data_IF_126898643200
#
_entry.id   IF_126898643200
#
_cell.length_a   1.000
_cell.length_b   1.000
_cell.length_c   1.000
_cell.angle_alpha   90.00
_cell.angle_beta   90.00
_cell.angle_gamma   90.00
#
_symmetry.space_group_name_H-M   'P 1'
#
loop_
_entity.id
_entity.type
_entity.pdbx_description
1 polymer ?
#
# COMPACT_ATOMS: atom_id res chain seq x y z
N UNK A 1 -24.40 -6.83 40.44
CA UNK A 1 -23.84 -8.61 40.08
C UNK A 1 -24.37 -8.57 38.49
N UNK A 2 -23.33 -8.91 37.92
CA UNK A 2 -23.44 -8.66 36.10
C UNK A 2 -24.59 -9.17 35.31
N UNK A 3 -24.98 -8.70 34.59
CA UNK A 3 -25.79 -9.26 33.61
C UNK A 3 -26.41 -7.88 32.38
N UNK A 4 -26.33 -7.71 30.85
CA UNK A 4 -26.46 -6.92 30.15
C UNK A 4 -25.40 -5.83 29.83
N UNK A 5 -24.49 -6.72 28.77
CA UNK A 5 -23.97 -5.89 27.71
C UNK A 5 -23.65 -6.46 26.97
N UNK A 6 -24.39 -7.01 26.20
CA UNK A 6 -23.79 -8.13 25.09
C UNK A 6 -24.73 -7.79 23.59
N UNK A 7 -24.97 -6.78 23.37
CA UNK A 7 -25.79 -6.37 21.63
C UNK A 7 -24.73 -5.72 20.65
N UNK A 8 -24.00 -4.82 21.00
CA UNK A 8 -23.13 -4.18 20.59
C UNK A 8 -22.24 -3.78 19.44
N UNK A 9 -21.34 -5.44 19.78
CA UNK A 9 -20.26 -5.74 19.02
C UNK A 9 -20.61 -6.79 17.57
N UNK A 10 -21.87 -7.01 16.80
CA UNK A 10 -22.00 -8.02 15.81
C UNK A 10 -21.96 -6.65 14.69
N UNK A 11 -22.24 -5.23 14.95
CA UNK A 11 -22.82 -4.46 13.78
C UNK A 11 -21.58 -3.80 12.71
N UNK A 12 -20.42 -3.94 13.61
CA UNK A 12 -18.68 -3.04 12.94
C UNK A 12 -18.16 -3.41 11.79
N UNK A 13 -19.03 -4.78 11.06
CA UNK A 13 -17.85 -5.65 10.38
C UNK A 13 -18.62 -5.50 8.98
N UNK A 14 -20.37 -5.19 8.98
CA UNK A 14 -21.78 -5.31 7.54
C UNK A 14 -21.87 -4.18 6.87
N UNK A 15 -21.55 -2.83 7.07
CA UNK A 15 -22.24 -1.80 6.49
C UNK A 15 -21.07 -0.98 5.97
N UNK A 16 -20.60 -1.43 4.70
CA UNK A 16 -19.55 -0.54 3.90
C UNK A 16 -20.00 -0.67 2.16
N UNK A 17 -21.08 -1.45 1.63
CA UNK A 17 -20.85 -1.99 0.68
C UNK A 17 -22.86 -1.71 0.06
N UNK A 18 -23.30 -0.47 0.30
CA UNK A 18 -24.75 -0.77 -0.74
C UNK A 18 -24.36 1.29 -1.11
N UNK A 19 -25.15 1.63 -2.14
CA UNK A 19 -24.86 2.70 -3.06
C UNK A 19 -23.81 2.80 -3.83
N UNK A 20 -23.61 2.47 -5.35
CA UNK A 20 -23.36 3.33 -6.32
C UNK A 20 -24.68 3.47 -7.28
N UNK A 21 -25.02 4.56 -7.40
CA UNK A 21 -25.93 4.79 -8.74
C UNK A 21 -25.42 5.72 -9.33
N UNK A 22 -26.01 4.93 -10.73
CA UNK A 22 -25.10 5.66 -12.46
C UNK A 22 -25.86 7.11 -12.31
N UNK A 23 -24.45 8.43 -12.07
CA UNK A 23 -24.61 9.81 -13.22
C UNK A 23 -24.24 9.69 -14.33
N UNK A 24 -24.19 9.47 -15.77
CA UNK A 24 -23.82 9.87 -16.82
C UNK A 24 -23.60 11.67 -16.93
N UNK A 25 -22.37 11.61 -18.06
CA UNK A 25 -22.64 13.13 -18.69
C UNK A 25 -22.69 12.90 -19.65
N UNK A 26 -23.42 13.81 -20.80
CA UNK A 26 -23.66 13.87 -21.88
C UNK A 26 -22.30 14.92 -22.16
N UNK A 27 -21.74 14.61 -23.74
CA UNK A 27 -20.81 15.27 -24.21
C UNK A 27 -21.82 16.58 -24.67
N UNK A 28 -20.46 17.50 -24.88
CA UNK A 28 -20.41 18.75 -25.39
C UNK A 28 -19.71 19.13 -26.50
N UNK A 29 -20.40 19.42 -27.46
CA UNK A 29 -19.92 19.58 -28.98
C UNK A 29 -19.06 20.90 -28.98
N UNK A 30 -17.95 21.77 -29.12
CA UNK A 30 -17.49 22.70 -30.41
C UNK A 30 -16.48 22.82 -31.10
N UNK A 31 -16.71 22.54 -32.49
CA UNK A 31 -15.86 23.09 -33.53
C UNK A 31 -15.54 24.44 -33.36
N UNK A 32 -14.27 25.24 -34.11
CA UNK A 32 -13.45 24.34 -35.27
C UNK A 32 -12.71 25.57 -35.46
N UNK A 33 -11.67 25.71 -36.59
CA UNK A 33 -11.10 26.85 -37.01
C UNK A 33 -9.94 27.24 -36.61
N UNK A 34 -8.60 27.88 -37.11
CA UNK A 34 -8.30 27.22 -38.96
C UNK A 34 -6.49 27.84 -38.67
N UNK A 35 -5.44 27.33 -39.68
CA UNK A 35 -4.86 27.34 -40.44
C UNK A 35 -3.15 27.85 -39.91
N UNK A 36 -1.94 27.51 -40.61
CA UNK A 36 -1.16 27.90 -41.67
C UNK A 36 0.20 28.02 -41.26
N UNK A 37 1.03 27.41 -42.17
CA UNK A 37 2.23 27.91 -42.35
C UNK A 37 3.86 27.66 -41.60
N UNK A 38 4.43 26.31 -41.93
CA UNK A 38 5.66 26.44 -42.60
C UNK A 38 6.11 27.86 -42.48
N UNK A 39 7.44 27.47 -41.65
CA UNK A 39 8.53 27.71 -42.54
C UNK A 39 10.09 27.21 -41.64
N UNK A 40 10.93 26.42 -42.82
CA UNK A 40 12.09 25.93 -42.34
C UNK A 40 13.11 26.96 -42.48
N UNK A 41 14.09 26.97 -41.41
CA UNK A 41 15.48 27.40 -41.35
C UNK A 41 16.58 26.89 -40.99
N UNK A 42 17.68 26.03 -42.20
CA UNK A 42 18.84 25.54 -41.76
C UNK A 42 19.68 26.65 -41.58
N UNK A 43 21.07 26.22 -40.58
CA UNK A 43 22.68 27.02 -40.54
C UNK A 43 23.33 25.75 -39.36
N UNK A 44 24.03 24.98 -40.15
CA UNK A 44 25.29 24.94 -40.06
C UNK A 44 26.47 24.59 -38.81
N UNK A 45 27.08 23.13 -39.38
CA UNK A 45 28.34 23.17 -38.83
C UNK A 45 29.36 24.08 -38.47
N UNK A 46 30.10 23.79 -37.52
CA UNK A 46 31.32 24.23 -37.57
C UNK A 46 32.09 23.51 -36.73
N UNK A 47 32.81 22.82 -37.32
CA UNK A 47 34.46 22.20 -37.02
C UNK A 47 35.30 22.37 -36.21
N UNK A 48 35.70 22.68 -35.13
CA UNK A 48 37.25 23.28 -34.50
C UNK A 48 37.72 22.35 -33.96
N UNK A 49 38.83 21.99 -34.15
CA UNK A 49 39.90 20.82 -33.48
C UNK A 49 40.40 20.55 -32.19
N UNK A 50 41.00 19.42 -31.44
CA UNK A 50 41.23 19.69 -30.22
C UNK A 50 42.29 20.20 -29.61
N UNK A 51 42.45 20.29 -28.71
CA UNK A 51 42.87 20.70 -27.84
C UNK A 51 42.80 19.78 -26.35
N UNK A 52 43.97 18.72 -25.71
CA UNK A 52 44.09 18.11 -24.89
C UNK A 52 44.38 19.39 -24.20
N UNK A 53 43.71 19.34 -22.89
CA UNK A 53 44.07 19.40 -21.14
C UNK A 53 43.76 18.52 -20.03
N UNK A 54 44.35 17.56 -19.86
CA UNK A 54 43.95 17.16 -18.10
C UNK A 54 43.70 17.98 -17.41
N UNK A 55 42.17 18.12 -16.61
CA UNK A 55 42.09 18.56 -15.39
C UNK A 55 40.89 18.49 -14.94
N UNK A 56 40.26 17.60 -13.69
CA UNK A 56 39.28 17.81 -12.92
C UNK A 56 37.74 17.66 -13.66
N UNK A 57 37.89 15.73 -13.94
CA UNK A 57 36.33 15.27 -13.95
C UNK A 57 36.20 15.34 -13.02
N UNK A 58 34.93 16.38 -12.51
CA UNK A 58 33.70 16.77 -11.81
C UNK A 58 33.37 15.37 -11.34
N UNK A 59 33.58 14.95 -9.72
CA UNK A 59 32.57 14.48 -9.28
C UNK A 59 30.72 14.97 -9.50
N UNK A 60 30.66 14.41 -10.57
CA UNK A 60 29.17 14.53 -10.83
C UNK A 60 27.93 13.66 -9.96
N UNK A 61 28.47 13.66 -8.51
CA UNK A 61 27.12 12.99 -7.79
C UNK A 61 25.89 13.12 -8.64
N UNK A 62 25.28 12.17 -8.63
CA UNK A 62 23.81 11.88 -9.23
C UNK A 62 22.96 12.37 -8.34
N UNK A 63 23.07 13.74 -7.55
CA UNK A 63 21.69 14.02 -6.96
C UNK A 63 20.81 13.71 -8.39
N UNK A 64 19.75 12.46 -7.61
CA UNK A 64 18.65 12.21 -8.23
C UNK A 64 17.58 13.61 -8.62
N UNK A 65 17.60 13.69 -9.67
CA UNK A 65 16.77 14.89 -10.31
C UNK A 65 15.29 14.82 -9.25
N UNK A 66 15.60 16.19 -8.25
CA UNK A 66 14.43 15.81 -7.64
C UNK A 66 12.75 16.02 -8.24
N UNK A 67 12.06 15.41 -7.74
CA UNK A 67 11.08 15.07 -8.09
C UNK A 67 9.71 16.30 -8.32
N UNK A 68 10.41 17.12 -8.77
CA UNK A 68 9.68 18.32 -8.27
C UNK A 68 8.37 18.62 -9.14
N UNK A 69 8.48 17.67 -10.70
CA UNK A 69 6.79 17.72 -10.41
C UNK A 69 5.88 17.30 -9.93
N UNK A 70 6.13 16.38 -8.54
CA UNK A 70 5.09 15.41 -8.22
C UNK A 70 4.67 16.51 -6.94
N UNK A 71 3.65 16.41 -7.10
CA UNK A 71 2.57 16.87 -5.09
C UNK A 71 2.93 15.98 -4.27
N UNK A 72 2.94 16.27 -2.98
CA UNK A 72 3.41 15.68 -1.80
C UNK A 72 3.13 16.32 -0.65
N UNK A 73 1.32 15.69 -0.28
CA UNK A 73 0.42 15.94 0.64
C UNK A 73 0.46 15.02 1.70
N UNK A 74 1.38 15.83 3.35
CA UNK A 74 0.65 14.87 3.78
C UNK A 74 -0.15 14.79 4.74
N UNK A 75 -0.04 13.21 5.23
CA UNK A 75 -1.55 13.03 5.93
C UNK A 75 -1.61 12.96 7.20
N UNK A 76 -1.14 13.82 7.86
CA UNK A 76 -0.97 13.35 9.93
C UNK A 76 -1.43 12.71 10.51
N UNK A 77 -0.73 11.74 11.46
CA UNK A 77 -1.27 10.44 12.28
C UNK A 77 -3.01 10.86 13.27
N UNK A 78 -2.31 12.51 13.63
CA UNK A 78 -3.50 13.17 13.77
C UNK A 78 -4.80 13.53 13.47
N UNK A 79 -4.51 13.70 12.54
CA UNK A 79 -5.41 13.48 11.24
C UNK A 79 -6.66 12.29 10.84
N UNK A 80 -6.22 11.71 11.20
CA UNK A 80 -6.62 10.30 10.84
C UNK A 80 -8.12 10.01 11.71
N UNK A 81 -8.83 8.79 11.13
CA UNK A 81 -9.85 8.57 12.06
C UNK A 81 -8.97 7.60 13.32
N UNK A 82 -9.79 7.87 14.09
CA UNK A 82 -9.28 6.78 15.71
C UNK A 82 -10.31 6.34 16.61
N UNK A 83 -10.43 5.12 16.62
CA UNK A 83 -11.50 4.18 17.44
C UNK A 83 -9.82 3.81 18.19
N UNK A 84 -10.75 3.28 19.61
CA UNK A 84 -10.65 2.72 20.33
C UNK A 84 -11.92 2.12 21.32
N UNK A 85 -11.51 0.38 21.53
CA UNK A 85 -12.45 -0.24 21.76
C UNK A 85 -12.11 -0.89 22.97
N UNK A 86 -11.01 -0.85 23.41
CA UNK A 86 -10.15 -1.57 25.27
C UNK A 86 -9.45 -2.45 24.35
N UNK A 87 -10.29 -3.65 23.33
CA UNK A 87 -9.10 -4.51 22.67
C UNK A 87 -8.84 -4.44 21.78
N UNK A 88 -9.00 -3.51 20.93
CA UNK A 88 -8.83 -2.93 19.70
C UNK A 88 -8.20 -1.39 19.32
N UNK A 89 -7.23 -1.29 19.19
CA UNK A 89 -6.54 0.49 19.31
C UNK A 89 -6.54 0.59 17.62
N UNK A 90 -7.13 1.15 16.46
CA UNK A 90 -7.33 1.68 15.78
C UNK A 90 -7.26 2.98 15.07
N UNK A 91 -5.87 2.78 13.76
CA UNK A 91 -5.65 4.56 13.30
C UNK A 91 -6.63 4.55 11.66
N UNK A 92 -7.33 4.90 11.36
CA UNK A 92 -8.24 4.77 9.63
C UNK A 92 -7.41 5.96 8.63
N UNK A 93 -6.88 5.58 8.08
CA UNK A 93 -6.15 6.62 7.28
C UNK A 93 -7.02 7.22 6.00
N UNK A 94 -8.18 5.42 5.50
CA UNK A 94 -9.16 6.14 4.88
C UNK A 94 -10.74 5.53 5.83
N UNK A 95 -11.83 6.57 5.46
CA UNK A 95 -13.87 6.06 5.38
C UNK A 95 -13.47 4.68 5.80
N UNK A 96 -13.62 4.34 7.04
CA UNK A 96 -13.80 2.88 7.20
C UNK A 96 -14.65 2.61 8.58
N UNK A 97 -15.62 1.78 8.70
CA UNK A 97 -16.69 1.42 9.45
C UNK A 97 -17.55 2.66 10.20
N UNK A 98 -17.63 3.08 10.92
CA UNK A 98 -18.40 4.33 11.31
C UNK A 98 -16.97 5.35 10.69
N UNK A 99 -16.33 5.70 10.98
CA UNK A 99 -15.48 6.61 10.48
C UNK A 99 -15.44 7.27 9.25
N UNK A 100 -15.80 8.06 8.64
CA UNK A 100 -16.37 8.63 7.43
C UNK A 100 -15.85 10.10 7.26
N UNK A 101 -15.24 10.34 6.13
CA UNK A 101 -14.18 11.58 5.08
C UNK A 101 -14.80 11.50 4.23
N UNK A 102 -15.20 11.83 3.53
CA UNK A 102 -15.48 12.48 2.14
C UNK A 102 -14.51 12.25 1.19
N UNK A 103 -13.33 13.19 2.06
CA UNK A 103 -11.89 13.53 0.98
C UNK A 103 -11.10 12.28 0.98
N UNK A 104 -11.28 10.98 2.35
CA UNK A 104 -10.50 10.00 2.22
C UNK A 104 -11.28 8.77 1.50
N UNK A 105 -11.97 8.87 0.88
CA UNK A 105 -12.94 7.50 0.94
C UNK A 105 -12.27 6.35 0.18
N UNK A 106 -10.63 6.75 -0.96
CA UNK A 106 -9.89 5.81 -1.40
C UNK A 106 -8.51 6.65 -2.28
N UNK A 107 -7.89 6.09 -2.58
CA UNK A 107 -6.82 6.81 -3.40
C UNK A 107 -6.05 5.75 -4.44
N UNK A 108 -6.42 5.88 -5.45
CA UNK A 108 -6.41 4.95 -6.71
C UNK A 108 -7.23 3.77 -6.78
N UNK A 109 -6.88 2.48 -6.18
CA UNK A 109 -7.01 1.95 -6.02
C UNK A 109 -7.24 1.20 -4.46
N UNK A 110 -6.18 1.57 -3.88
CA UNK A 110 -6.25 1.97 -2.48
C UNK A 110 -7.38 2.20 -1.40
N UNK A 111 -8.03 1.39 -1.43
CA UNK A 111 -9.46 1.31 -0.42
C UNK A 111 -9.16 1.49 1.29
N UNK A 112 -8.55 1.07 2.16
CA UNK A 112 -8.19 0.62 3.12
C UNK A 112 -6.96 0.91 3.62
N UNK A 113 -6.43 1.53 5.14
CA UNK A 113 -5.05 1.19 5.71
C UNK A 113 -5.38 1.76 7.15
N UNK A 114 -5.28 0.87 7.59
CA UNK A 114 -6.10 1.20 9.07
C UNK A 114 -4.36 0.65 10.12
N UNK A 115 -3.92 0.95 11.10
CA UNK A 115 -2.84 0.69 11.50
C UNK A 115 -3.25 0.23 13.25
N UNK A 116 -3.27 -1.16 13.09
CA UNK A 116 -4.08 -1.80 14.28
C UNK A 116 -3.69 -2.64 15.31
N UNK A 117 -4.02 -2.01 16.66
CA UNK A 117 -3.20 -3.10 17.97
C UNK A 117 -4.07 -3.54 18.42
N UNK A 118 -4.28 -4.89 18.60
CA UNK A 118 -5.14 -6.10 19.51
C UNK A 118 -4.32 -6.69 20.55
N UNK A 119 -5.42 -6.65 21.20
CA UNK A 119 -4.64 -6.88 22.77
C UNK A 119 -4.98 -8.39 22.77
N UNK A 120 -4.12 -9.10 23.73
CA UNK A 120 -3.95 -10.67 23.68
C UNK A 120 -5.49 -11.21 24.52
N UNK A 121 -5.47 -12.81 23.55
CA UNK A 121 -6.84 -13.26 23.66
C UNK A 121 -8.21 -12.78 22.99
N UNK A 122 -7.83 -11.70 22.20
CA UNK A 122 -8.83 -10.79 21.82
C UNK A 122 -8.62 -11.31 20.63
N UNK A 123 -9.71 -10.27 19.36
CA UNK A 123 -9.41 -10.06 18.05
C UNK A 123 -11.22 -10.11 17.41
N UNK A 124 -10.82 -10.02 15.84
CA UNK A 124 -11.72 -10.17 14.93
C UNK A 124 -13.00 -11.33 14.72
N UNK A 125 -13.88 -11.48 15.27
CA UNK A 125 -14.49 -12.89 14.98
C UNK A 125 -15.12 -13.21 13.71
N UNK A 126 -15.11 -14.22 13.81
CA UNK A 126 -15.63 -14.73 11.97
C UNK A 126 -16.54 -13.81 11.09
N UNK A 127 -15.83 -12.93 10.14
CA UNK A 127 -16.79 -12.10 9.31
C UNK A 127 -16.34 -12.06 7.85
N UNK A 128 -17.51 -11.50 6.97
CA UNK A 128 -17.19 -12.18 5.28
C UNK A 128 -16.67 -10.56 5.43
N UNK A 129 -16.00 -11.35 4.03
CA UNK A 129 -15.64 -9.83 2.74
C UNK A 129 -16.02 -10.60 1.45
N UNK A 130 -16.31 -9.68 0.51
CA UNK A 130 -16.69 -9.99 -1.06
C UNK A 130 -15.91 -8.91 -1.89
N UNK A 131 -15.51 -9.18 -3.22
CA UNK A 131 -15.03 -8.30 -3.93
C UNK A 131 -13.88 -7.01 -3.63
N UNK A 132 -12.88 -7.80 -2.76
CA UNK A 132 -11.80 -6.96 -2.13
C UNK A 132 -10.34 -8.08 -2.05
N UNK A 133 -9.74 -7.43 -2.18
CA UNK A 133 -7.97 -7.81 -1.88
C UNK A 133 -7.67 -7.44 -0.64
N UNK A 134 -7.61 -8.05 0.37
CA UNK A 134 -7.45 -7.81 1.78
C UNK A 134 -6.22 -8.03 2.72
N UNK A 135 -5.14 -7.87 2.96
CA UNK A 135 -3.96 -8.43 3.34
C UNK A 135 -3.22 -7.55 5.12
N UNK A 136 -3.12 -8.24 5.51
CA UNK A 136 -2.18 -8.07 6.70
C UNK A 136 -0.68 -7.99 6.86
N UNK A 137 -0.47 -7.39 7.08
CA UNK A 137 1.02 -6.90 7.32
C UNK A 137 1.68 -6.67 8.86
N UNK A 138 2.13 -7.41 9.23
CA UNK A 138 2.65 -7.56 10.46
C UNK A 138 3.88 -7.14 11.58
N UNK A 139 3.67 -6.17 12.08
CA UNK A 139 4.74 -5.30 12.45
C UNK A 139 5.77 -5.94 13.98
N UNK A 140 4.42 -6.54 14.60
CA UNK A 140 5.17 -7.15 16.38
C UNK A 140 3.73 -8.27 16.60
N UNK A 141 4.21 -9.19 17.17
CA UNK A 141 2.99 -9.47 17.84
C UNK A 141 2.71 -11.15 17.00
N UNK A 142 1.59 -11.94 17.19
CA UNK A 142 1.41 -12.70 16.68
C UNK A 142 -0.46 -12.92 16.24
N UNK A 143 -0.43 -12.77 15.09
CA UNK A 143 -2.27 -12.71 14.49
C UNK A 143 -2.49 -14.30 13.81
N UNK A 144 -3.56 -14.78 14.88
CA UNK A 144 -4.18 -16.07 14.29
C UNK A 144 -5.21 -15.70 12.80
N UNK A 145 -4.72 -15.68 11.84
CA UNK A 145 -5.63 -16.15 10.80
C UNK A 145 -6.75 -17.60 10.73
N UNK A 146 -7.77 -17.77 10.51
CA UNK A 146 -8.65 -18.54 10.36
C UNK A 146 -9.88 -18.62 9.53
N UNK A 147 -9.72 -19.40 8.52
CA UNK A 147 -10.81 -19.58 7.32
C UNK A 147 -11.80 -20.39 8.53
N UNK A 148 -13.46 -19.74 7.45
CA UNK A 148 -14.59 -20.00 8.46
C UNK A 148 -15.29 -21.09 8.86
N UNK A 149 -14.47 -22.06 7.69
CA UNK A 149 -14.89 -23.48 7.88
C UNK A 149 -13.88 -24.27 8.63
N UNK A 150 -12.84 -23.43 9.25
CA UNK A 150 -11.84 -23.94 10.52
C UNK A 150 -12.12 -23.64 11.75
N UNK A 151 -12.70 -24.81 12.69
CA UNK A 151 -12.57 -24.25 14.00
C UNK A 151 -11.23 -24.36 15.10
N UNK A 152 -11.70 -23.79 16.15
CA UNK A 152 -10.55 -23.00 17.12
C UNK A 152 -10.50 -24.79 17.44
N UNK A 153 -9.12 -24.91 17.46
CA UNK A 153 -8.43 -26.25 18.02
C UNK A 153 -8.52 -27.53 16.98
N UNK A 154 -9.41 -27.18 16.20
CA UNK A 154 -9.37 -28.31 14.83
C UNK A 154 -8.24 -27.95 13.53
N UNK A 155 -7.78 -27.06 13.80
CA UNK A 155 -6.84 -26.85 12.59
C UNK A 155 -5.58 -27.99 12.26
N UNK A 156 -5.43 -27.78 11.50
CA UNK A 156 -4.16 -28.33 10.49
C UNK A 156 -3.13 -28.25 10.51
N UNK A 157 -1.72 -28.32 10.03
CA UNK A 157 -0.93 -27.78 9.61
C UNK A 157 -0.79 -25.84 9.26
N UNK A 158 -0.09 -25.30 9.20
CA UNK A 158 -0.19 -23.83 8.56
C UNK A 158 0.05 -24.03 7.19
N UNK A 159 -0.97 -23.22 6.74
CA UNK A 159 -1.45 -23.13 5.23
C UNK A 159 -2.38 -22.29 5.27
N UNK A 160 -3.09 -22.01 3.93
CA UNK A 160 -3.67 -21.04 2.96
C UNK A 160 -4.71 -21.07 4.23
N UNK A 161 -5.65 -21.94 4.34
CA UNK A 161 -6.82 -21.93 5.50
C UNK A 161 -6.42 -21.69 7.28
N UNK A 162 -5.50 -21.75 7.43
CA UNK A 162 -5.25 -21.45 8.90
C UNK A 162 -3.47 -21.22 8.89
N UNK A 163 -2.95 -19.69 9.43
CA UNK A 163 -1.93 -19.41 9.95
C UNK A 163 -1.54 -18.49 11.17
N UNK A 164 -1.10 -18.88 11.79
CA UNK A 164 -0.45 -17.90 12.81
C UNK A 164 0.93 -17.05 12.65
N UNK A 165 0.53 -15.74 12.09
CA UNK A 165 1.42 -14.75 11.31
C UNK A 165 2.73 -14.17 12.82
N UNK A 166 3.66 -13.98 12.00
CA UNK A 166 4.51 -12.81 12.78
C UNK A 166 4.96 -12.10 12.15
N UNK A 167 5.63 -10.76 12.53
CA UNK A 167 6.83 -10.21 12.23
C UNK A 167 7.78 -10.80 10.91
N UNK A 168 6.80 -9.70 9.90
CA UNK A 168 7.96 -10.55 8.54
C UNK A 168 6.76 -11.16 7.79
N UNK A 169 5.76 -12.01 8.13
CA UNK A 169 4.27 -12.49 7.34
C UNK A 169 3.58 -11.07 7.22
N UNK A 170 3.20 -12.03 5.28
CA UNK A 170 1.93 -10.48 4.92
C UNK A 170 0.78 -12.03 4.72
N UNK A 171 -0.24 -12.17 5.81
CA UNK A 171 -1.12 -12.86 4.62
C UNK A 171 -2.51 -11.65 3.79
N UNK A 172 -2.42 -12.31 2.37
CA UNK A 172 -3.59 -11.85 1.87
C UNK A 172 -4.58 -12.65 1.16
N UNK A 173 -5.63 -12.49 1.45
CA UNK A 173 -7.01 -12.69 1.13
C UNK A 173 -7.58 -12.14 -0.04
N UNK A 174 -8.26 -12.82 -1.26
CA UNK A 174 -9.34 -11.98 -2.30
C UNK A 174 -10.09 -13.08 -1.72
N UNK A 175 -11.19 -11.88 -1.54
CA UNK A 175 -12.63 -11.71 -0.88
C UNK A 175 -13.56 -12.29 -2.16
N UNK A 176 -13.19 -11.93 -3.21
CA UNK A 176 -14.01 -12.76 -4.52
C UNK A 176 -15.61 -12.69 -4.36
N UNK A 177 -16.29 -13.65 -4.84
CA UNK A 177 -17.59 -14.25 -4.60
C UNK A 177 -17.89 -14.37 -3.17
N UNK A 178 -17.07 -14.57 -2.25
CA UNK A 178 -17.48 -13.92 -0.86
C UNK A 178 -16.66 -15.11 0.06
N UNK A 179 -16.11 -14.91 1.13
CA UNK A 179 -14.93 -15.84 1.95
C UNK A 179 -15.41 -14.68 3.56
N UNK A 180 -15.48 -15.25 4.45
CA UNK A 180 -15.10 -15.39 5.87
C UNK A 180 -14.14 -15.87 6.41
N UNK A 181 -13.52 -14.80 7.67
CA UNK A 181 -12.41 -15.65 8.06
C UNK A 181 -12.92 -15.18 9.55
N UNK A 182 -11.72 -15.40 10.37
CA UNK A 182 -11.46 -14.72 11.26
C UNK A 182 -10.16 -14.35 11.66
N UNK A 183 -9.72 -13.30 12.67
CA UNK A 183 -8.29 -12.97 12.51
C UNK A 183 -8.36 -12.67 14.74
N UNK A 184 -7.08 -13.22 15.14
CA UNK A 184 -7.34 -13.23 16.69
C UNK A 184 -5.98 -13.14 17.04
N UNK A 185 -5.65 -12.26 18.24
CA UNK A 185 -4.47 -12.52 18.54
C UNK A 185 -4.93 -14.08 20.04
N UNK A 186 -4.14 -14.65 19.56
CA UNK A 186 -4.29 -15.85 20.35
C UNK A 186 -3.18 -16.07 21.66
N UNK A 187 -2.12 -15.37 21.39
CA UNK A 187 -1.10 -14.71 22.43
C UNK A 187 -1.76 -14.05 23.37
N UNK A 188 -0.62 -13.52 24.76
CA UNK A 188 -0.84 -12.98 25.83
C UNK A 188 -0.54 -11.67 25.14
N UNK A 189 0.02 -11.33 24.20
CA UNK A 189 0.77 -10.27 24.21
C UNK A 189 0.45 -9.15 23.03
N UNK A 190 0.34 -7.92 23.03
CA UNK A 190 0.14 -7.32 21.69
C UNK A 190 0.27 -7.75 20.58
N UNK A 191 -0.56 -7.51 19.85
CA UNK A 191 -0.65 -7.56 18.07
C UNK A 191 -0.46 -6.64 17.39
N UNK A 192 0.73 -5.81 16.55
CA UNK A 192 0.55 -4.56 15.60
C UNK A 192 0.56 -5.05 14.42
N UNK A 193 -0.52 -4.18 13.42
CA UNK A 193 -0.25 -4.67 12.05
C UNK A 193 -0.83 -3.60 11.13
N UNK A 194 -0.93 -3.64 10.17
CA UNK A 194 -1.61 -2.91 8.95
C UNK A 194 -2.53 -4.02 8.37
N UNK A 195 -4.11 -3.10 8.17
CA UNK A 195 -4.20 -3.76 7.88
C UNK A 195 -4.95 -3.42 6.37
N UNK A 196 -4.97 -3.28 5.17
CA UNK A 196 -4.20 -2.75 3.90
C UNK A 196 -5.89 -3.47 2.84
N UNK A 197 -6.31 -2.43 1.98
CA UNK A 197 -7.64 -3.29 1.35
C UNK A 197 -7.34 -2.37 -0.05
N UNK A 198 -7.33 -2.97 -1.07
CA UNK A 198 -7.61 -2.24 -2.42
C UNK A 198 -8.72 -2.96 -3.32
N UNK A 199 -9.11 -2.11 -4.06
CA UNK A 199 -10.11 -2.79 -4.82
C UNK A 199 -9.78 -3.61 -6.29
N UNK A 200 -9.94 -4.51 -6.65
CA UNK A 200 -9.71 -5.57 -7.87
C UNK A 200 -10.36 -4.82 -9.14
N UNK A 201 -9.70 -4.95 -10.08
CA UNK A 201 -10.21 -4.90 -11.42
C UNK A 201 -11.73 -5.33 -11.96
N UNK A 202 -11.88 -6.57 -10.88
CA UNK A 202 -13.08 -7.71 -11.05
C UNK A 202 -13.47 -7.91 -10.16
N UNK A 203 -15.00 -8.44 -10.40
CA UNK A 203 -15.50 -8.80 -8.80
C UNK A 203 -16.00 -10.01 -8.82
N UNK A 204 -16.20 -10.67 -8.03
CA UNK A 204 -16.48 -12.26 -8.23
C UNK A 204 -15.58 -13.15 -8.39
N UNK A 205 -14.40 -12.46 -8.46
CA UNK A 205 -12.97 -13.11 -8.64
C UNK A 205 -13.26 -14.68 -7.81
N UNK A 206 -12.42 -15.77 -7.95
CA UNK A 206 -11.96 -16.86 -7.24
C UNK A 206 -11.39 -16.52 -5.69
N UNK A 207 -12.47 -16.96 -4.32
CA UNK A 207 -11.50 -16.34 -3.45
C UNK A 207 -10.24 -17.42 -2.75
N UNK A 208 -9.53 -16.51 -2.18
CA UNK A 208 -8.32 -17.39 -1.98
C UNK A 208 -7.39 -16.59 -0.80
N UNK A 209 -6.74 -17.66 -0.18
CA UNK A 209 -5.98 -17.20 0.91
C UNK A 209 -4.17 -17.55 0.16
N UNK A 210 -3.32 -16.60 0.83
CA UNK A 210 -2.33 -16.83 0.74
C UNK A 210 -1.25 -16.39 1.54
N UNK A 211 -0.18 -16.79 1.85
CA UNK A 211 0.60 -15.91 3.17
C UNK A 211 1.60 -16.32 2.69
N UNK A 212 2.91 -15.57 2.75
CA UNK A 212 4.19 -15.48 2.58
C UNK A 212 5.01 -14.80 3.15
N UNK A 213 6.42 -15.06 4.18
CA UNK A 213 7.29 -14.15 4.87
C UNK A 213 8.25 -13.98 4.04
N UNK A 214 8.62 -12.32 4.40
CA UNK A 214 9.64 -11.12 3.60
C UNK A 214 10.53 -10.67 4.92
N UNK A 215 12.01 -11.36 4.28
CA UNK A 215 12.59 -10.80 5.20
C UNK A 215 12.78 -9.48 5.44
N UNK A 216 13.46 -9.47 7.25
CA UNK A 216 14.26 -8.08 7.58
C UNK A 216 14.68 -7.86 6.84
N UNK A 217 15.95 -8.41 6.56
CA UNK A 217 17.46 -7.77 6.00
C UNK A 217 17.33 -7.47 4.59
N UNK A 218 16.45 -8.23 3.79
CA UNK A 218 16.00 -8.07 2.28
C UNK A 218 15.15 -6.34 2.35
N UNK A 219 14.62 -5.65 3.62
CA UNK A 219 14.00 -4.81 3.79
C UNK A 219 14.68 -3.79 4.36
N UNK A 220 15.78 -3.96 5.10
CA UNK A 220 17.23 -2.99 5.03
C UNK A 220 17.88 -3.30 4.06
N UNK A 221 17.87 -3.49 3.29
CA UNK A 221 19.00 -3.41 1.77
C UNK A 221 18.10 -2.71 0.73
N UNK A 222 16.72 -2.28 0.91
CA UNK A 222 16.16 -1.59 0.08
C UNK A 222 14.65 -1.65 0.21
N UNK A 223 13.72 -1.40 -0.53
CA UNK A 223 12.54 -1.13 -1.02
C UNK A 223 12.18 -2.54 -0.85
N UNK A 224 11.92 -3.66 0.01
CA UNK A 224 11.35 -4.80 -0.80
C UNK A 224 9.88 -5.25 -1.19
N UNK A 225 9.70 -5.57 -2.72
CA UNK A 225 8.14 -5.59 -3.16
C UNK A 225 7.46 -7.32 -2.08
N UNK A 226 6.27 -6.50 -2.02
CA UNK A 226 5.34 -7.52 -1.38
C UNK A 226 4.25 -8.20 -1.99
N UNK A 227 4.22 -7.10 -2.67
CA UNK A 227 2.78 -7.43 -3.81
C UNK A 227 3.00 -6.93 -4.94
N UNK A 228 2.73 -7.46 -6.32
CA UNK A 228 2.49 -7.17 -7.34
C UNK A 228 1.57 -7.43 -8.37
N UNK A 229 0.76 -7.04 -9.36
CA UNK A 229 -0.27 -7.08 -10.18
C UNK A 229 -0.04 -8.94 -10.82
N UNK A 230 -1.10 -9.15 -10.76
CA UNK A 230 -1.40 -10.78 -11.66
C UNK A 230 -0.67 -10.24 -12.68
N UNK A 231 0.00 -11.44 -13.27
CA UNK A 231 0.81 -11.35 -14.96
C UNK A 231 0.02 -11.13 -15.60
N UNK A 232 -0.82 -12.19 -15.65
CA UNK A 232 -1.97 -12.01 -16.99
C UNK A 232 -3.08 -10.78 -16.80
N UNK A 233 -3.57 -10.01 -15.74
CA UNK A 233 -3.86 -9.02 -15.75
C UNK A 233 -5.58 -9.12 -15.73
N UNK A 234 -6.33 -7.82 -15.97
CA UNK A 234 -7.63 -8.05 -16.57
C UNK A 234 -7.78 -9.03 -17.69
N UNK A 235 -8.79 -10.31 -17.17
CA UNK A 235 -9.65 -11.15 -18.19
C UNK A 235 -8.66 -12.19 -18.28
N UNK A 236 -7.51 -12.50 -17.29
CA UNK A 236 -6.71 -13.91 -16.83
C UNK A 236 -8.28 -15.03 -17.11
N UNK A 237 -7.65 -16.17 -17.55
CA UNK A 237 -8.22 -17.57 -17.98
C UNK A 237 -8.22 -18.08 -16.59
N UNK A 238 -9.25 -19.14 -16.35
CA UNK A 238 -9.15 -19.76 -15.36
C UNK A 238 -7.67 -20.68 -14.88
N UNK A 239 -7.36 -21.10 -15.58
CA UNK A 239 -6.00 -21.55 -15.64
C UNK A 239 -5.06 -20.61 -15.23
N UNK A 240 -4.85 -19.06 -15.47
CA UNK A 240 -3.68 -18.21 -15.21
C UNK A 240 -4.18 -17.63 -13.92
N UNK A 241 -5.29 -18.11 -13.32
CA UNK A 241 -6.25 -17.63 -12.23
C UNK A 241 -5.89 -18.19 -10.67
N UNK A 242 -5.62 -19.68 -11.73
CA UNK A 242 -4.84 -20.73 -10.41
C UNK A 242 -3.63 -20.35 -10.98
N UNK A 243 -2.62 -20.56 -11.59
CA UNK A 243 -1.55 -20.18 -11.48
C UNK A 243 -1.05 -19.25 -10.83
N UNK A 244 -1.76 -17.61 -10.51
CA UNK A 244 -1.52 -16.88 -9.59
C UNK A 244 -0.31 -16.38 -9.80
N UNK A 245 0.66 -16.30 -11.22
CA UNK A 245 1.51 -16.11 -11.16
C UNK A 245 1.93 -14.29 -11.28
N UNK A 246 2.94 -13.73 -9.92
CA UNK A 246 3.05 -12.16 -10.07
C UNK A 246 3.90 -11.85 -11.07
N UNK A 247 3.70 -10.62 -11.21
CA UNK A 247 4.24 -9.52 -12.14
C UNK A 247 6.05 -9.67 -11.98
N UNK A 248 5.99 -9.53 -10.53
CA UNK A 248 7.37 -9.52 -10.00
C UNK A 248 7.60 -10.36 -9.29
N UNK A 249 8.82 -11.67 -9.68
CA UNK A 249 9.44 -12.68 -8.98
C UNK A 249 9.23 -12.66 -7.34
N UNK A 250 9.07 -13.39 -6.90
CA UNK A 250 8.94 -13.75 -5.44
C UNK A 250 8.07 -12.51 -4.38
N UNK A 251 6.78 -12.14 -5.07
CA UNK A 251 5.97 -11.01 -4.78
C UNK A 251 4.55 -11.98 -4.93
N UNK A 252 3.45 -11.41 -3.72
CA UNK A 252 2.39 -12.32 -3.85
C UNK A 252 1.35 -11.45 -4.84
N UNK A 253 0.75 -12.22 -5.71
CA UNK A 253 -0.08 -11.90 -6.86
C UNK A 253 -1.54 -10.99 -6.46
N UNK A 254 -1.72 -10.10 -7.03
CA UNK A 254 -3.12 -9.19 -6.51
C UNK A 254 -3.64 -8.32 -7.93
N UNK A 255 -4.91 -8.60 -7.70
CA UNK A 255 -5.74 -8.33 -9.04
C UNK A 255 -6.29 -7.32 -9.10
N UNK A 256 -4.98 -5.94 -9.08
CA UNK A 256 -4.83 -4.47 -9.13
C UNK A 256 -3.76 -4.16 -9.48
N UNK A 257 -3.86 -3.17 -10.08
CA UNK A 257 -2.76 -2.15 -10.96
C UNK A 257 -1.59 -1.29 -9.55
N UNK A 258 -1.55 -2.48 -8.82
CA UNK A 258 -1.00 -2.07 -7.14
C UNK A 258 0.48 -3.31 -7.17
N UNK A 259 1.09 -1.95 -6.36
CA UNK A 259 2.42 -2.44 -6.04
C UNK A 259 2.51 -2.58 -4.48
N UNK A 260 2.74 -3.04 -3.59
CA UNK A 260 3.19 -2.72 -1.95
C UNK A 260 4.74 -3.31 -1.94
N UNK A 261 5.39 -1.71 -1.16
CA UNK A 261 6.93 -2.46 -0.91
C UNK A 261 6.83 -1.72 0.61
N UNK A 262 7.81 -2.85 1.31
CA UNK A 262 8.33 -2.24 2.65
C UNK A 262 10.37 -2.07 2.51
N UNK A 263 10.37 -1.25 3.58
CA UNK A 263 11.78 -1.11 3.98
C UNK A 263 11.98 -0.29 5.04
N UNK A 264 13.04 -0.93 5.59
CA UNK A 264 13.55 -0.25 7.07
C UNK A 264 14.76 0.54 6.91
N UNK A 265 14.76 1.45 6.80
CA UNK A 265 16.17 2.88 6.57
C UNK A 265 16.37 3.12 8.07
N UNK A 266 17.75 2.58 7.46
CA UNK A 266 18.81 3.33 8.89
C UNK A 266 18.93 4.37 8.95
N UNK A 267 19.08 5.15 10.44
CA UNK A 267 18.99 6.62 10.52
C UNK A 267 20.48 6.67 9.41
N UNK A 268 19.66 8.21 9.25
CA UNK A 268 20.58 8.70 7.79
C UNK A 268 20.42 8.33 6.48
N UNK A 269 20.16 7.03 6.54
CA UNK A 269 20.20 6.60 5.11
C UNK A 269 18.99 6.78 4.39
N UNK A 270 19.09 6.77 3.07
CA UNK A 270 18.45 6.81 2.22
C UNK A 270 18.17 5.70 1.37
N UNK A 271 16.63 5.28 0.82
CA UNK A 271 16.29 4.67 -0.08
C UNK A 271 15.98 5.01 -1.54
N UNK A 272 15.80 4.70 -2.40
CA UNK A 272 14.62 5.63 -3.82
C UNK A 272 13.89 4.42 -3.94
N UNK A 273 12.38 4.75 -4.67
CA UNK A 273 11.54 4.21 -5.09
C UNK A 273 10.95 4.54 -5.87
N UNK A 274 11.47 3.68 -7.31
CA UNK A 274 10.79 3.52 -8.77
C UNK A 274 9.51 3.79 -8.53
N UNK A 275 8.83 5.04 -9.06
CA UNK A 275 7.71 4.87 -9.24
C UNK A 275 6.56 3.40 -10.22
N UNK A 276 5.84 2.87 -9.66
CA UNK A 276 5.16 1.36 -10.70
C UNK A 276 6.08 0.41 -9.95
N UNK A 277 7.18 0.38 -9.23
CA UNK A 277 8.31 -0.62 -8.82
C UNK A 277 8.20 -1.45 -10.20
N UNK A 278 8.56 -1.20 -11.39
CA UNK A 278 8.76 -1.75 -12.27
C UNK A 278 7.85 -2.88 -12.95
N UNK A 279 6.39 -2.75 -12.19
CA UNK A 279 5.17 -4.04 -12.66
C UNK A 279 3.89 -3.25 -13.11
N UNK A 280 3.71 -2.67 -12.79
CA UNK A 280 2.22 -1.81 -13.24
C UNK A 280 2.59 -1.79 -14.32
N UNK A 281 0.98 -1.47 -15.11
CA UNK A 281 0.55 -1.43 -16.48
C UNK A 281 0.49 0.01 -16.92
N UNK A 282 -0.47 1.13 -15.67
CA UNK A 282 -0.62 2.47 -16.06
C UNK A 282 1.16 3.33 -15.67
N UNK A 283 1.12 3.59 -17.23
CA UNK A 283 2.23 4.33 -17.39
C UNK A 283 2.22 5.76 -16.61
N UNK A 284 1.08 6.81 -16.70
CA UNK A 284 1.18 8.13 -15.94
C UNK A 284 -0.24 8.04 -14.92
N UNK A 285 -0.38 9.42 -14.36
CA UNK A 285 -1.10 9.32 -12.89
C UNK A 285 -1.04 8.67 -11.87
N UNK A 286 -0.11 7.96 -11.68
CA UNK A 286 0.27 6.54 -10.71
C UNK A 286 0.17 7.80 -9.09
N UNK A 287 -0.50 6.96 -8.14
CA UNK A 287 -0.64 7.44 -7.27
C UNK A 287 0.05 6.66 -5.74
N UNK A 288 0.95 7.30 -5.46
CA UNK A 288 2.03 6.60 -4.47
C UNK A 288 1.64 7.05 -2.93
N UNK A 289 1.33 6.45 -2.51
CA UNK A 289 0.75 6.72 -0.24
C UNK A 289 2.11 6.12 0.25
N UNK A 290 2.86 7.09 0.73
CA UNK A 290 3.55 6.68 1.94
C UNK A 290 2.99 6.55 3.09
N UNK A 291 3.17 5.09 3.55
CA UNK A 291 2.81 5.49 5.49
C UNK A 291 4.54 4.84 6.37
N UNK A 292 4.29 5.65 7.40
CA UNK A 292 5.22 5.41 8.37
C UNK A 292 4.97 4.63 9.55
N UNK A 293 4.61 3.64 9.95
CA UNK A 293 3.54 2.83 10.89
C UNK A 293 4.78 3.44 12.74
N UNK A 294 3.86 3.15 13.25
CA UNK A 294 4.10 3.45 14.72
C UNK A 294 5.43 2.52 15.42
N UNK A 295 6.25 2.71 15.41
CA UNK A 295 7.50 0.95 15.65
C UNK A 295 8.24 1.62 16.35
N UNK A 296 8.77 2.48 16.45
CA UNK A 296 9.45 3.07 17.87
C UNK A 296 9.68 4.22 18.41
N UNK A 297 8.05 4.49 19.01
CA UNK A 297 8.04 5.21 19.87
C UNK A 297 8.28 6.55 19.73
N UNK A 298 7.64 7.05 18.34
CA UNK A 298 8.03 8.17 17.94
C UNK A 298 9.27 8.93 17.52
N UNK A 299 10.68 8.10 17.39
CA UNK A 299 11.47 8.64 17.29
C UNK A 299 12.33 7.96 15.98
N UNK A 300 11.41 7.53 15.03
CA UNK A 300 11.55 7.56 13.57
C UNK A 300 11.14 8.19 13.05
N UNK A 301 11.46 9.18 12.20
CA UNK A 301 11.41 10.22 11.17
C UNK A 301 11.46 10.43 9.44
N UNK A 302 10.56 10.31 8.88
CA UNK A 302 11.17 9.94 7.31
C UNK A 302 11.26 11.60 6.39
N UNK A 303 12.15 11.74 5.19
CA UNK A 303 11.75 13.19 4.65
C UNK A 303 11.81 12.50 3.29
N UNK A 304 10.94 12.74 2.65
CA UNK A 304 10.14 12.89 1.19
C UNK A 304 11.02 13.18 0.38
N UNK A 305 11.74 13.08 -0.70
CA UNK A 305 12.52 13.87 -2.27
C UNK A 305 13.11 15.34 -1.20
N UNK A 306 13.58 15.10 -0.48
CA UNK A 306 14.24 16.23 0.38
C UNK A 306 14.15 17.51 0.81
N UNK A 307 12.64 17.30 0.73
CA UNK A 307 11.15 18.60 0.71
C UNK A 307 11.19 18.64 2.84
N UNK A 308 11.18 20.33 3.18
CA UNK A 308 10.93 20.34 4.85
C UNK A 308 9.48 20.19 5.11
N UNK A 309 8.67 20.54 3.87
CA UNK A 309 7.24 19.71 4.22
C UNK A 309 6.66 18.74 3.58
N UNK A 310 7.61 17.97 3.46
CA UNK A 310 7.00 16.54 3.14
C UNK A 310 8.28 15.26 4.74
N UNK A 311 8.57 15.88 5.66
CA UNK A 311 8.75 15.38 6.33
C UNK A 311 7.77 14.64 7.39
N UNK A 312 7.66 13.31 7.22
CA UNK A 312 6.44 12.43 8.37
C UNK A 312 7.23 11.48 9.70
N UNK A 313 6.52 12.08 10.24
CA UNK A 313 6.78 11.01 11.97
C UNK A 313 5.93 9.74 11.79
N UNK A 314 6.26 8.87 12.78
CA UNK A 314 5.71 7.96 13.12
C UNK A 314 4.07 7.94 13.20
N UNK A 315 3.21 7.23 12.38
CA UNK A 315 1.79 7.12 11.89
C UNK A 315 1.04 8.04 10.91
N UNK A 316 2.27 9.19 10.72
CA UNK A 316 1.88 10.20 9.40
C UNK A 316 1.90 9.24 8.09
N UNK A 317 1.36 9.56 7.19
CA UNK A 317 1.49 9.32 5.31
C UNK A 317 1.60 10.65 4.50
N UNK A 318 1.86 10.14 3.43
CA UNK A 318 1.50 11.08 2.43
C UNK A 318 1.08 10.63 1.37
N UNK A 319 0.31 11.22 0.73
CA UNK A 319 -0.36 11.35 -0.40
C UNK A 319 0.62 11.89 -2.29
N UNK A 320 1.29 10.93 -2.59
CA UNK A 320 2.10 11.99 -3.97
C UNK A 320 1.57 11.46 -5.30
N UNK A 321 1.21 12.61 -5.81
CA UNK A 321 0.42 12.85 -6.70
C UNK A 321 0.95 13.53 -7.91
N UNK A 322 0.56 13.15 -9.19
CA UNK A 322 1.16 13.69 -10.75
C UNK A 322 2.42 13.36 -10.51
N UNK A 323 2.61 11.74 -10.36
CA UNK A 323 4.12 10.97 -10.41
C UNK A 323 3.53 10.19 -11.98
N UNK A 324 4.67 9.44 -12.52
CA UNK A 324 4.53 8.71 -13.91
C UNK A 324 5.16 7.43 -13.44
N UNK A 325 4.88 6.03 -13.82
CA UNK A 325 5.81 4.64 -13.66
C UNK A 325 7.61 5.12 -14.73
N UNK A 326 8.74 5.18 -13.83
CA UNK A 326 9.73 5.31 -13.76
C UNK A 326 10.54 6.57 -13.13
N UNK A 327 9.30 6.86 -12.47
CA UNK A 327 9.77 8.81 -11.88
C UNK A 327 10.38 8.07 -10.37
N UNK A 328 11.30 8.60 -9.70
CA UNK A 328 12.03 8.30 -8.77
C UNK A 328 11.70 8.98 -7.13
N UNK A 329 10.66 8.65 -6.49
CA UNK A 329 10.92 9.19 -5.09
C UNK A 329 12.15 8.90 -4.18
N UNK A 330 12.71 9.91 -3.73
CA UNK A 330 13.76 9.61 -2.53
C UNK A 330 12.46 9.37 -0.88
N UNK A 331 13.35 8.80 -0.27
CA UNK A 331 12.91 8.73 1.28
C UNK A 331 14.15 8.77 1.88
N UNK A 332 14.63 9.87 3.05
CA UNK A 332 15.48 9.61 3.88
C UNK A 332 14.95 9.46 5.43
N UNK A 333 15.52 8.26 6.00
CA UNK A 333 15.59 8.64 7.80
C UNK A 333 16.47 9.46 7.81
N UNK A 334 15.40 10.21 9.04
CA UNK A 334 16.21 11.77 9.57
C UNK A 334 15.59 11.63 11.05
N UNK A 335 15.09 10.40 11.48
CA UNK A 335 15.18 9.84 13.39
C UNK A 335 15.98 9.77 13.90
N UNK A 336 15.82 9.73 15.14
CA UNK A 336 16.89 8.98 15.95
C UNK A 336 16.98 7.47 15.72
N UNK A 337 15.69 7.09 15.58
CA UNK A 337 15.49 5.26 15.15
C UNK A 337 15.21 5.36 13.49
N UNK A 338 15.87 4.04 12.94
CA UNK A 338 15.38 3.23 11.56
C UNK A 338 13.35 3.66 11.66
N UNK A 339 13.53 4.29 10.31
CA UNK A 339 12.09 4.43 9.51
C UNK A 339 11.81 2.60 8.89
N UNK A 340 10.68 2.25 9.62
CA UNK A 340 10.17 1.20 8.68
C UNK A 340 9.21 2.22 7.45
N UNK A 341 9.33 2.03 6.76
CA UNK A 341 8.13 2.83 5.56
C UNK A 341 7.29 2.00 4.44
N UNK A 342 6.22 2.19 4.62
CA UNK A 342 5.42 1.47 3.46
C UNK A 342 5.12 2.27 2.70
N UNK A 343 5.47 1.57 1.23
CA UNK A 343 5.36 1.85 0.27
C UNK A 343 4.10 1.55 -0.43
N UNK A 344 2.47 2.51 -0.69
CA UNK A 344 1.38 1.38 -1.87
C UNK A 344 1.26 2.46 -2.99
N UNK A 345 2.28 1.63 -4.04
CA UNK A 345 1.95 2.36 -5.31
C UNK A 345 1.00 2.31 -6.41
N UNK A 346 -0.02 2.87 -6.31
CA UNK A 346 -1.49 2.55 -7.08
C UNK A 346 -1.74 3.33 -8.30
N UNK A 347 -2.83 2.70 -9.31
CA UNK A 347 -3.31 3.38 -10.65
C UNK A 347 -4.11 4.79 -10.03
#
# INVERSE_FOLDING_TARGET
>A
MKLFILLSSIFIASVSILFYNSSTPLPQIFQLFTNNRSASETQTASLTTQSSMSTSSAIKSTMSKALSHAKITPRRSSARGHADHGWLNSYHTFSFANYYDSQFQNFGSLRVLNEDRVAGGTGFPTHPHRDAEIFSYILSGELTHRDSMIKKGAEGKEGDDFYRMKRGDVQFTTGGSGIAHSEQNESKEEVHFLQIWALPWARSLTPRYHTKTFSEDAKRSAFLPILSPLKAGPGASAEEEKAAEPTLPDTIPIHADFVMAAGIIGVDKRFKWTVGGGATKSAENRKVYIHVPMTKGGNAKIRLDGREGAVLSEGDGAFVEGVKAGDILSVESIGEAEAEVIVLDSD
#
